data_IF_648376749411
#
_entry.id   IF_648376749411
#
_cell.length_a   1.000
_cell.length_b   1.000
_cell.length_c   1.000
_cell.angle_alpha   90.00
_cell.angle_beta   90.00
_cell.angle_gamma   90.00
#
_symmetry.space_group_name_H-M   'P 1'
#
loop_
_entity.id
_entity.type
_entity.pdbx_description
1 polymer ?
#
# COMPACT_ATOMS: atom_id res chain seq x y z
N UNK A 1 5.93 26.69 -18.48
CA UNK A 1 4.55 26.66 -18.78
C UNK A 1 3.59 27.15 -17.56
N UNK A 2 2.84 28.13 -17.46
CA UNK A 2 2.54 28.38 -16.25
C UNK A 2 0.93 27.49 -15.79
N UNK A 3 0.84 26.91 -14.09
CA UNK A 3 0.05 26.16 -13.72
C UNK A 3 -0.93 26.18 -14.05
N UNK A 4 -1.63 27.49 -14.45
CA UNK A 4 -2.96 27.57 -14.74
C UNK A 4 -3.19 26.96 -16.17
N UNK A 5 -2.38 27.03 -17.37
CA UNK A 5 -2.11 26.47 -18.55
C UNK A 5 -2.27 25.17 -18.75
N UNK A 6 -1.60 24.69 -17.89
CA UNK A 6 -0.97 22.99 -17.51
C UNK A 6 -2.22 22.82 -17.18
N UNK A 7 -2.89 23.09 -16.19
CA UNK A 7 -4.16 22.53 -15.55
C UNK A 7 -5.11 22.75 -16.87
N UNK A 8 -5.79 23.45 -17.10
CA UNK A 8 -6.74 23.58 -18.11
C UNK A 8 -6.41 22.78 -19.47
N UNK A 9 -4.99 21.99 -19.76
CA UNK A 9 -4.97 21.49 -20.73
C UNK A 9 -4.94 20.17 -20.07
N UNK A 10 -4.58 19.73 -18.95
CA UNK A 10 -5.33 18.57 -18.48
C UNK A 10 -6.71 18.10 -18.25
N UNK A 11 -7.45 19.02 -17.67
CA UNK A 11 -8.41 18.98 -17.73
C UNK A 11 -9.44 18.71 -19.11
N UNK A 12 -8.45 19.53 -20.06
CA UNK A 12 -9.15 19.43 -21.32
C UNK A 12 -9.10 17.81 -21.76
N UNK A 13 -8.50 17.11 -21.34
CA UNK A 13 -8.17 15.61 -21.88
C UNK A 13 -9.35 14.55 -20.81
N UNK A 14 -9.41 14.89 -20.08
CA UNK A 14 -10.21 14.05 -19.10
C UNK A 14 -11.46 14.23 -19.71
N UNK A 15 -11.69 13.25 -20.45
CA UNK A 15 -13.44 13.68 -21.13
C UNK A 15 -14.63 12.59 -20.60
N UNK A 16 -14.09 12.06 -19.70
CA UNK A 16 -15.09 11.42 -18.31
C UNK A 16 -15.35 12.59 -16.83
N UNK A 17 -17.09 12.67 -16.76
CA UNK A 17 -16.75 13.21 -15.24
C UNK A 17 -17.53 12.47 -14.29
N UNK A 18 -18.16 11.35 -14.86
CA UNK A 18 -19.07 10.06 -13.62
C UNK A 18 -18.19 9.64 -12.97
N UNK A 19 -17.76 10.12 -11.70
CA UNK A 19 -17.28 9.67 -10.89
C UNK A 19 -17.39 8.11 -10.20
N UNK A 20 -18.56 7.35 -10.56
CA UNK A 20 -18.65 6.06 -10.84
C UNK A 20 -17.84 5.12 -11.71
N UNK A 21 -17.80 5.87 -12.90
CA UNK A 21 -16.82 5.15 -13.94
C UNK A 21 -15.58 5.32 -13.10
N UNK A 22 -14.90 6.16 -12.97
CA UNK A 22 -13.47 6.01 -11.85
C UNK A 22 -13.39 4.84 -11.29
N UNK A 23 -14.52 4.57 -9.91
CA UNK A 23 -14.84 3.53 -8.96
C UNK A 23 -14.54 2.32 -9.59
N UNK A 24 -15.79 2.07 -10.48
CA UNK A 24 -16.07 0.86 -11.08
C UNK A 24 -14.14 0.57 -11.80
N UNK A 25 -13.66 1.24 -12.47
CA UNK A 25 -12.32 0.68 -13.09
C UNK A 25 -11.48 -0.14 -12.46
N UNK A 26 -11.05 1.11 -11.32
CA UNK A 26 -10.44 1.14 -10.14
C UNK A 26 -10.85 0.09 -8.84
N UNK A 27 -11.96 -0.88 -9.03
CA UNK A 27 -12.15 -1.62 -8.61
C UNK A 27 -12.19 -3.13 -9.15
N UNK A 28 -12.21 -3.30 -10.56
CA UNK A 28 -11.92 -3.87 -11.75
C UNK A 28 -10.64 -4.54 -11.58
N UNK A 29 -9.72 -3.41 -11.54
CA UNK A 29 -8.56 -2.98 -11.40
C UNK A 29 -7.72 -4.07 -10.27
N UNK A 30 -8.10 -3.64 -9.00
CA UNK A 30 -8.00 -4.13 -7.95
C UNK A 30 -8.46 -6.02 -7.80
N UNK A 31 -9.21 -6.03 -8.61
CA UNK A 31 -9.73 -7.77 -8.73
C UNK A 31 -8.78 -8.47 -9.35
N UNK A 32 -8.22 -7.67 -10.10
CA UNK A 32 -7.45 -7.99 -10.89
C UNK A 32 -6.16 -8.10 -10.45
N UNK A 33 -5.68 -7.29 -9.96
CA UNK A 33 -4.46 -7.40 -8.63
C UNK A 33 -4.29 -8.71 -7.66
N UNK A 34 -5.72 -8.48 -6.87
CA UNK A 34 -5.82 -9.92 -6.08
C UNK A 34 -6.00 -11.02 -6.85
N UNK A 35 -6.15 -11.29 -8.03
CA UNK A 35 -6.28 -12.70 -8.34
C UNK A 35 -4.91 -12.73 -9.40
N UNK A 36 -3.64 -11.96 -9.56
CA UNK A 36 -2.63 -11.96 -10.12
C UNK A 36 -1.95 -12.49 -8.89
N UNK A 37 -2.26 -12.22 -7.67
CA UNK A 37 -1.56 -11.87 -6.53
C UNK A 37 -1.66 -13.65 -5.43
N UNK A 38 -3.01 -13.49 -5.48
CA UNK A 38 -3.15 -15.30 -5.51
C UNK A 38 -2.72 -16.11 -6.26
N UNK A 39 -2.80 -15.60 -7.76
CA UNK A 39 -2.37 -16.95 -8.36
C UNK A 39 -0.77 -17.51 -8.07
N UNK A 40 0.24 -15.92 -7.95
CA UNK A 40 1.35 -16.25 -7.85
C UNK A 40 1.12 -17.09 -6.30
N UNK A 41 0.71 -16.73 -5.23
CA UNK A 41 0.90 -17.51 -4.40
C UNK A 41 0.80 -19.01 -4.55
N UNK A 42 0.00 -19.58 -5.35
CA UNK A 42 -0.76 -20.58 -5.96
C UNK A 42 0.28 -21.27 -6.20
N UNK A 43 1.34 -20.68 -6.91
CA UNK A 43 1.99 -20.98 -8.05
C UNK A 43 3.30 -21.53 -7.24
N UNK A 44 3.25 -20.80 -5.70
CA UNK A 44 4.83 -21.19 -5.29
C UNK A 44 4.19 -22.54 -4.07
N UNK A 45 2.90 -22.96 -3.91
CA UNK A 45 2.90 -23.76 -3.26
C UNK A 45 2.37 -23.99 -2.06
N UNK A 46 1.76 -22.48 -1.75
CA UNK A 46 1.06 -22.15 -0.74
C UNK A 46 -0.09 -22.62 -0.30
N UNK A 47 -0.23 -23.45 0.32
CA UNK A 47 -2.61 -23.23 0.67
C UNK A 47 -2.59 -21.91 0.98
N UNK A 48 -3.84 -22.19 0.12
CA UNK A 48 -5.05 -20.83 0.15
C UNK A 48 -6.11 -21.38 1.20
N UNK A 49 -5.80 -20.55 2.27
CA UNK A 49 -6.60 -20.08 3.69
C UNK A 49 -6.69 -19.13 4.05
N UNK A 50 -7.54 -18.63 4.90
CA UNK A 50 -7.73 -17.47 5.51
C UNK A 50 -6.85 -16.69 5.99
N UNK A 51 -5.63 -17.19 5.74
CA UNK A 51 -4.38 -16.41 6.44
C UNK A 51 -3.65 -16.25 5.35
N UNK A 52 -3.68 -16.97 4.20
CA UNK A 52 -3.22 -16.43 2.77
C UNK A 52 -3.89 -15.25 2.54
N UNK A 53 -5.33 -15.75 2.56
CA UNK A 53 -5.89 -14.35 1.97
C UNK A 53 -5.68 -13.02 1.97
N UNK A 54 -5.10 -13.30 4.01
CA UNK A 54 -5.16 -11.93 4.71
C UNK A 54 -4.18 -11.39 4.41
N UNK A 55 -2.30 -12.18 3.85
CA UNK A 55 -1.48 -11.56 2.85
C UNK A 55 -1.87 -11.18 1.37
N UNK A 56 -2.90 -11.50 0.85
CA UNK A 56 -3.16 -11.14 -0.43
C UNK A 56 -3.55 -9.63 -0.18
N UNK A 57 -4.69 -9.46 0.70
CA UNK A 57 -5.12 -8.47 0.95
C UNK A 57 -4.05 -7.14 1.61
N UNK A 58 -2.50 -7.67 2.49
CA UNK A 58 -2.41 -6.71 2.72
C UNK A 58 -1.18 -6.27 1.40
N UNK A 59 -1.13 -7.74 0.92
CA UNK A 59 -0.08 -7.06 -0.33
C UNK A 59 -0.56 -6.13 -1.74
N UNK A 60 -1.52 -6.61 -1.99
CA UNK A 60 -2.50 -5.71 -2.66
C UNK A 60 -2.51 -4.35 -2.51
N UNK A 61 -3.69 -4.28 -1.01
CA UNK A 61 -3.90 -3.05 -0.37
C UNK A 61 -2.58 -1.86 -0.48
N UNK A 62 -1.53 -2.34 0.00
CA UNK A 62 0.16 -1.89 -0.41
C UNK A 62 0.53 -1.49 -1.65
N UNK A 63 -0.06 -2.44 -2.96
CA UNK A 63 0.19 -2.13 -4.29
C UNK A 63 -0.40 -1.28 -4.93
N UNK A 64 -1.84 -0.97 -4.19
CA UNK A 64 -2.37 -0.06 -4.91
C UNK A 64 -2.52 1.58 -4.29
N UNK A 65 -1.99 1.67 -2.44
CA UNK A 65 -1.74 2.97 -2.11
C UNK A 65 -0.02 3.36 -2.97
N UNK A 66 0.86 2.10 -3.04
CA UNK A 66 1.87 2.86 -4.01
C UNK A 66 1.94 3.33 -5.02
N UNK A 67 1.02 2.58 -6.15
CA UNK A 67 0.54 3.14 -7.07
C UNK A 67 -0.12 4.39 -6.84
N UNK A 68 -1.07 4.83 -5.79
CA UNK A 68 -1.34 6.34 -5.92
C UNK A 68 -0.55 7.18 -5.63
N UNK A 69 0.13 7.00 -4.86
CA UNK A 69 1.58 7.81 -4.74
C UNK A 69 2.48 7.98 -5.89
N UNK A 70 2.69 7.07 -6.53
CA UNK A 70 3.85 6.68 -8.13
C UNK A 70 3.12 7.84 -9.04
N UNK A 71 1.57 7.60 -9.20
CA UNK A 71 1.00 8.36 -10.17
C UNK A 71 1.39 9.61 -9.57
N UNK A 72 1.52 10.46 -8.91
CA UNK A 72 1.72 11.68 -8.56
C UNK A 72 3.08 11.99 -9.32
N UNK A 73 4.32 11.24 -9.06
CA UNK A 73 5.51 11.60 -9.68
C UNK A 73 5.67 11.56 -11.12
N UNK A 74 4.49 9.92 -11.59
CA UNK A 74 5.08 9.43 -12.91
C UNK A 74 4.26 10.53 -13.55
N UNK A 75 3.42 11.72 -13.53
CA UNK A 75 2.86 12.27 -14.24
C UNK A 75 3.78 13.67 -14.20
N UNK A 76 4.56 14.01 -13.44
CA UNK A 76 5.68 15.13 -13.72
C UNK A 76 6.16 14.67 -14.96
N UNK A 77 7.47 13.40 -15.02
CA UNK A 77 7.76 12.88 -16.14
C UNK A 77 7.69 12.57 -17.24
N UNK A 78 6.13 12.03 -17.47
CA UNK A 78 5.28 11.52 -18.51
C UNK A 78 4.22 11.98 -19.07
N UNK A 79 3.59 12.97 -19.99
CA UNK A 79 2.17 13.09 -20.27
C UNK A 79 1.24 12.19 -20.42
N UNK A 80 1.24 11.16 -20.93
CA UNK A 80 0.52 10.09 -21.29
C UNK A 80 -0.54 9.57 -19.89
N UNK A 81 0.70 10.02 -18.84
CA UNK A 81 0.35 9.43 -17.07
C UNK A 81 -0.84 10.59 -16.91
N UNK A 82 -0.76 11.74 -17.69
CA UNK A 82 -1.54 12.84 -17.01
C UNK A 82 -2.94 12.57 -16.77
N UNK A 83 -3.38 11.70 -17.58
CA UNK A 83 -5.18 11.68 -17.97
C UNK A 83 -5.34 10.78 -16.36
N UNK A 84 -4.49 9.97 -16.45
CA UNK A 84 -4.45 8.69 -15.12
C UNK A 84 -4.23 9.24 -13.46
N UNK A 85 -3.86 10.00 -13.63
CA UNK A 85 -3.98 11.51 -12.15
C UNK A 85 -5.06 11.65 -11.28
N UNK A 86 -6.16 11.68 -11.90
CA UNK A 86 -7.54 11.42 -11.67
C UNK A 86 -8.07 9.94 -10.58
N UNK A 87 -7.43 8.84 -11.14
CA UNK A 87 -7.46 7.60 -10.43
C UNK A 87 -7.01 7.39 -9.06
N UNK A 88 -6.06 8.46 -8.56
CA UNK A 88 -5.02 8.43 -7.61
C UNK A 88 -5.66 8.50 -6.50
N UNK A 89 -6.90 9.02 -6.20
CA UNK A 89 -7.78 8.84 -5.29
C UNK A 89 -8.48 8.00 -5.30
N UNK A 90 -8.75 7.10 -5.65
CA UNK A 90 -9.42 5.96 -6.45
C UNK A 90 -8.85 4.94 -5.86
N UNK A 91 -7.52 4.68 -6.46
CA UNK A 91 -6.86 3.47 -5.94
C UNK A 91 -6.22 3.67 -4.62
N UNK A 92 -5.96 5.26 -3.88
CA UNK A 92 -5.71 5.05 -2.69
C UNK A 92 -6.87 4.82 -1.75
N UNK A 93 -7.99 5.00 -1.73
CA UNK A 93 -8.63 4.56 -1.18
C UNK A 93 -9.49 2.80 -1.12
N UNK A 94 -9.55 2.52 -2.34
CA UNK A 94 -9.28 0.31 -2.50
C UNK A 94 -8.38 0.52 -1.72
N UNK A 95 -7.05 0.62 -2.26
CA UNK A 95 -5.78 0.12 -1.23
C UNK A 95 -6.15 0.23 0.26
N UNK A 96 -6.65 1.36 0.81
CA UNK A 96 -6.60 1.48 2.57
C UNK A 96 -7.69 0.49 2.82
N UNK A 97 -9.11 0.03 1.85
CA UNK A 97 -9.73 -0.75 2.66
C UNK A 97 -9.16 -1.80 2.57
N UNK A 98 -8.70 -2.38 1.34
CA UNK A 98 -7.78 -3.94 1.56
C UNK A 98 -6.87 -3.68 2.95
N UNK A 99 -6.04 -2.77 3.35
CA UNK A 99 -5.15 -2.75 4.40
C UNK A 99 -6.34 -2.92 6.01
N UNK A 100 -7.22 -2.17 5.73
CA UNK A 100 -8.22 -2.25 6.73
C UNK A 100 -9.25 -3.19 7.43
N UNK A 101 -8.95 -4.23 5.98
CA UNK A 101 -9.43 -5.27 5.96
C UNK A 101 -8.27 -6.48 6.49
N UNK A 102 -7.67 -6.29 5.77
CA UNK A 102 -6.21 -6.87 6.67
C UNK A 102 -5.80 -7.06 7.94
N UNK A 103 -5.65 -5.37 8.49
CA UNK A 103 -5.95 -5.64 9.60
C UNK A 103 -7.10 -6.06 10.46
N UNK A 104 -8.43 -5.48 10.20
CA UNK A 104 -9.81 -6.08 10.95
C UNK A 104 -9.46 -8.40 10.80
N UNK A 105 -8.96 -8.64 9.40
CA UNK A 105 -8.93 -10.21 9.46
C UNK A 105 -7.40 -10.44 10.82
N UNK A 106 -6.50 -9.91 11.02
CA UNK A 106 -5.36 -9.72 11.66
C UNK A 106 -6.11 -9.84 13.30
N UNK A 107 -6.66 -8.86 13.33
CA UNK A 107 -7.36 -8.31 14.49
C UNK A 107 -8.58 -9.62 15.39
N UNK A 108 -9.54 -9.72 13.92
CA UNK A 108 -10.21 -11.30 14.13
C UNK A 108 -9.51 -12.44 14.43
N UNK A 109 -8.55 -12.94 13.85
CA UNK A 109 -7.61 -13.96 14.29
C UNK A 109 -6.78 -14.16 15.57
N UNK A 110 -6.93 -12.58 15.84
CA UNK A 110 -6.09 -12.70 16.81
C UNK A 110 -6.98 -12.56 18.45
N UNK A 111 -7.93 -12.04 18.16
CA UNK A 111 -8.43 -11.99 19.57
C UNK A 111 -9.31 -13.17 19.49
N UNK A 112 -10.43 -13.51 18.70
CA UNK A 112 -11.19 -14.32 18.81
C UNK A 112 -10.98 -16.16 18.18
N UNK A 113 -10.19 -16.35 17.47
CA UNK A 113 -9.71 -17.55 16.87
C UNK A 113 -8.37 -18.51 17.64
N UNK A 114 -8.37 -18.90 18.87
CA UNK A 114 -7.57 -19.50 19.47
C UNK A 114 -6.68 -20.70 18.94
N UNK A 115 -7.43 -21.65 18.29
CA UNK A 115 -6.95 -22.71 17.15
C UNK A 115 -5.99 -22.13 15.93
N UNK A 116 -6.18 -20.95 15.36
CA UNK A 116 -6.09 -20.35 14.34
C UNK A 116 -4.52 -21.02 14.08
N UNK A 117 -4.02 -21.52 12.80
CA UNK A 117 -2.62 -22.27 12.56
C UNK A 117 -1.79 -21.04 12.54
N UNK A 118 -0.73 -21.31 12.84
CA UNK A 118 0.60 -20.64 12.91
C UNK A 118 0.44 -18.95 11.78
N UNK A 119 1.08 -18.80 11.91
CA UNK A 119 1.98 -17.77 13.22
C UNK A 119 1.18 -17.15 14.23
N UNK A 120 0.79 -18.07 15.58
CA UNK A 120 -0.05 -17.05 16.92
C UNK A 120 1.03 -15.49 16.56
N UNK A 121 0.58 -14.97 17.26
CA UNK A 121 1.13 -13.18 17.03
C UNK A 121 1.83 -13.50 18.78
N UNK A 122 3.23 -13.83 18.70
CA UNK A 122 4.15 -13.98 19.86
C UNK A 122 4.51 -12.51 19.95
N UNK A 123 4.33 -12.19 21.09
CA UNK A 123 4.58 -10.66 21.31
C UNK A 123 6.54 -10.94 21.58
N UNK A 124 6.32 -11.75 22.35
CA UNK A 124 7.59 -12.77 22.95
C UNK A 124 8.70 -12.71 21.88
N UNK A 125 8.09 -12.88 20.54
CA UNK A 125 8.74 -12.66 19.12
C UNK A 125 9.87 -11.96 19.51
N UNK A 126 11.87 -12.40 19.02
CA UNK A 126 12.38 -11.00 18.69
C UNK A 126 12.71 -11.34 17.55
N UNK A 127 12.95 -10.25 16.53
CA UNK A 127 13.68 -10.60 15.20
C UNK A 127 15.33 -10.32 15.26
N UNK A 128 16.25 -10.69 15.20
CA UNK A 128 17.46 -10.81 15.38
C UNK A 128 18.41 -9.85 14.22
N UNK A 129 18.38 -8.79 14.13
CA UNK A 129 18.49 -7.80 13.48
C UNK A 129 20.23 -7.54 13.12
N UNK A 130 21.15 -7.85 12.71
CA UNK A 130 22.84 -7.28 13.04
C UNK A 130 23.25 -7.67 14.04
N UNK A 131 22.58 -8.58 15.14
CA UNK A 131 23.04 -9.02 16.47
C UNK A 131 22.03 -8.33 17.06
N UNK A 132 21.03 -7.50 16.55
CA UNK A 132 20.23 -6.74 18.05
C UNK A 132 18.79 -7.28 17.73
N UNK A 133 18.14 -7.85 19.27
CA UNK A 133 17.52 -7.98 19.29
C UNK A 133 15.58 -7.01 19.33
N UNK A 134 15.26 -7.21 17.86
CA UNK A 134 13.75 -5.76 17.77
C UNK A 134 12.70 -6.58 18.33
N UNK A 135 11.67 -6.34 19.19
CA UNK A 135 10.38 -6.93 19.67
C UNK A 135 9.65 -6.71 18.60
N UNK A 136 8.76 -7.76 17.87
CA UNK A 136 7.92 -7.88 17.41
C UNK A 136 6.49 -6.82 17.82
N UNK A 137 6.64 -5.93 18.73
CA UNK A 137 5.54 -5.06 19.59
C UNK A 137 5.61 -3.68 18.31
N UNK A 138 7.14 -3.45 18.38
CA UNK A 138 7.72 -2.40 17.51
C UNK A 138 7.26 -2.56 15.80
N UNK A 139 7.74 -3.69 15.57
CA UNK A 139 6.67 -3.57 14.23
C UNK A 139 4.91 -3.55 13.75
N UNK A 140 3.98 -4.08 15.19
CA UNK A 140 2.93 -3.56 15.45
C UNK A 140 2.45 -2.54 14.96
N UNK A 141 3.11 -1.63 16.51
CA UNK A 141 3.18 -0.15 16.48
C UNK A 141 3.07 0.02 15.61
N UNK A 142 4.10 0.64 14.57
CA UNK A 142 4.54 0.77 13.04
C UNK A 142 2.69 0.46 12.44
N UNK A 143 2.73 -0.70 12.46
CA UNK A 143 1.32 -1.18 11.82
C UNK A 143 -0.13 -0.07 11.80
N UNK A 144 -0.08 0.28 13.29
CA UNK A 144 -1.16 0.68 14.08
C UNK A 144 -0.75 2.07 13.49
N UNK A 145 0.34 2.22 13.88
CA UNK A 145 -0.02 3.94 13.87
C UNK A 145 0.53 4.37 12.20
N UNK A 146 0.88 3.67 10.74
CA UNK A 146 0.43 3.83 9.71
C UNK A 146 -0.96 3.73 9.43
N UNK A 147 -1.82 2.68 9.98
CA UNK A 147 -3.26 2.19 9.42
C UNK A 147 -3.85 3.57 9.76
N UNK A 148 -3.49 4.09 11.21
CA UNK A 148 -4.46 5.46 11.98
C UNK A 148 -4.15 6.73 11.22
N UNK A 149 -2.82 6.41 10.26
CA UNK A 149 -2.46 7.88 9.50
C UNK A 149 -3.24 7.65 8.02
N UNK A 150 -3.12 6.40 7.53
CA UNK A 150 -4.11 6.02 6.18
C UNK A 150 -5.60 6.58 6.21
N UNK A 151 -6.01 6.27 7.76
CA UNK A 151 -7.66 6.47 8.30
C UNK A 151 -7.67 8.01 8.47
N UNK A 152 -6.88 8.89 8.95
CA UNK A 152 -6.97 10.12 8.92
C UNK A 152 -7.26 10.57 7.02
N UNK A 153 -5.80 10.29 6.34
CA UNK A 153 -6.17 10.63 5.28
C UNK A 153 -7.58 10.26 4.29
N UNK A 154 -8.24 9.41 4.73
CA UNK A 154 -9.57 8.17 4.27
C UNK A 154 -10.15 9.29 4.53
N UNK A 155 -10.75 10.13 5.56
CA UNK A 155 -11.28 11.11 5.91
C UNK A 155 -11.41 12.19 5.51
N UNK A 156 -10.00 12.69 5.48
CA UNK A 156 -10.14 14.31 5.00
C UNK A 156 -10.19 14.16 3.03
N UNK A 157 -10.16 13.40 2.42
CA UNK A 157 -10.36 13.21 1.22
C UNK A 157 -11.62 13.29 0.40
N UNK A 158 -12.27 14.03 1.29
CA UNK A 158 -14.07 14.28 0.75
C UNK A 158 -14.22 15.77 0.52
N UNK A 159 -14.88 16.39 -0.54
CA UNK A 159 -14.80 17.89 -0.83
C UNK A 159 -15.38 18.68 0.04
N UNK A 160 -15.80 18.41 1.11
CA UNK A 160 -15.56 19.26 2.44
C UNK A 160 -14.71 19.36 2.54
N UNK A 161 -13.88 18.67 3.51
CA UNK A 161 -12.68 19.16 3.84
C UNK A 161 -11.92 19.84 3.20
N UNK A 162 -12.06 19.76 1.83
CA UNK A 162 -10.71 20.78 1.03
C UNK A 162 -11.69 21.90 0.74
N UNK A 163 -12.47 22.09 0.56
CA UNK A 163 -13.20 23.58 1.17
C UNK A 163 -13.00 24.64 2.08
N UNK A 164 -13.30 23.73 3.44
CA UNK A 164 -12.74 24.01 4.80
C UNK A 164 -11.48 24.02 4.66
N UNK A 165 -10.32 23.30 4.38
CA UNK A 165 -9.11 23.81 4.93
C UNK A 165 -8.64 24.56 3.81
N UNK A 166 -9.20 24.56 2.76
CA UNK A 166 -8.11 25.30 1.38
C UNK A 166 -7.25 24.66 1.21
N UNK A 167 -7.40 24.31 -0.61
CA UNK A 167 -7.13 23.40 -1.37
C UNK A 167 -5.72 23.21 -0.91
N UNK A 168 -4.90 24.13 -0.95
CA UNK A 168 -3.56 24.29 -0.58
C UNK A 168 -2.88 23.38 0.86
N UNK A 169 -3.60 23.77 2.11
CA UNK A 169 -2.90 23.62 3.28
C UNK A 169 -3.36 21.62 2.91
N UNK A 170 -4.81 21.59 2.51
CA UNK A 170 -5.06 20.32 2.43
C UNK A 170 -4.29 18.94 1.79
N UNK A 171 -3.61 19.71 0.11
CA UNK A 171 -3.00 18.99 -0.52
C UNK A 171 -1.82 18.55 0.01
N UNK A 172 -1.00 19.43 0.78
CA UNK A 172 0.36 19.26 1.85
C UNK A 172 -0.01 18.22 3.12
N UNK A 173 -1.06 18.64 3.69
CA UNK A 173 -1.64 17.58 4.47
C UNK A 173 -1.24 16.17 4.19
N UNK A 174 -1.77 15.77 3.23
CA UNK A 174 -2.34 14.91 2.26
C UNK A 174 -0.89 14.38 1.87
N UNK A 175 0.13 14.93 1.48
CA UNK A 175 0.92 14.56 0.73
C UNK A 175 1.96 14.16 1.94
N UNK A 176 2.27 15.28 3.10
CA UNK A 176 3.12 14.73 4.31
C UNK A 176 2.91 13.92 5.08
N UNK A 177 1.47 13.67 5.82
CA UNK A 177 0.67 12.26 6.14
C UNK A 177 1.17 11.13 5.19
N UNK A 178 0.68 11.41 3.74
CA UNK A 178 1.22 10.57 3.14
C UNK A 178 2.23 9.71 3.08
N UNK A 179 3.26 10.20 2.56
CA UNK A 179 4.72 9.96 2.67
C UNK A 179 4.98 9.40 4.15
N UNK A 180 4.82 10.01 5.21
CA UNK A 180 4.85 9.71 6.58
C UNK A 180 4.35 7.97 6.74
N UNK A 181 3.01 7.93 6.30
CA UNK A 181 2.50 6.77 6.32
C UNK A 181 2.92 5.66 6.03
N UNK A 182 3.53 5.90 4.49
CA UNK A 182 4.05 5.08 3.45
C UNK A 182 5.44 4.84 4.22
N UNK A 183 6.25 5.79 4.70
CA UNK A 183 7.85 5.16 5.05
C UNK A 183 6.96 4.03 6.20
N UNK A 184 5.92 4.49 7.27
CA UNK A 184 6.18 3.79 8.27
C UNK A 184 5.53 2.23 8.17
N UNK A 185 4.79 2.09 7.09
CA UNK A 185 4.01 1.26 6.76
C UNK A 185 5.31 -0.12 6.29
N UNK A 186 6.26 0.38 5.64
CA UNK A 186 7.64 0.31 4.72
C UNK A 186 8.20 -0.84 6.13
N UNK A 187 8.62 0.36 7.41
CA UNK A 187 9.48 -0.36 8.41
C UNK A 187 8.09 -1.35 8.92
N UNK A 188 7.10 -1.32 8.97
CA UNK A 188 6.42 -2.70 9.50
C UNK A 188 6.47 -3.77 8.77
N UNK A 189 6.64 -3.79 7.30
CA UNK A 189 6.68 -4.91 6.63
C UNK A 189 7.87 -5.52 6.06
N UNK A 190 8.77 -4.80 6.35
CA UNK A 190 10.25 -4.69 6.57
C UNK A 190 10.96 -5.11 7.55
N UNK A 191 10.62 -5.21 9.12
CA UNK A 191 10.49 -6.06 10.15
C UNK A 191 10.15 -7.12 9.98
N UNK A 192 8.62 -7.30 10.03
CA UNK A 192 7.98 -8.59 9.61
C UNK A 192 8.67 -9.57 8.63
N UNK A 193 9.30 -9.03 7.60
CA UNK A 193 10.22 -10.22 6.53
C UNK A 193 11.61 -9.98 6.86
N UNK A 194 11.71 -9.55 7.94
CA UNK A 194 13.82 -9.52 7.95
C UNK A 194 14.37 -10.54 7.41
N UNK A 195 13.66 -12.00 8.09
CA UNK A 195 14.86 -12.75 7.99
C UNK A 195 14.39 -13.62 6.04
N UNK A 196 13.21 -13.20 5.66
CA UNK A 196 13.22 -13.46 4.40
C UNK A 196 13.88 -12.36 3.56
N UNK A 197 14.53 -11.26 3.66
CA UNK A 197 15.23 -10.60 3.33
C UNK A 197 17.33 -10.63 3.66
N UNK A 198 17.78 -11.20 4.77
CA UNK A 198 18.86 -11.52 4.76
C UNK A 198 19.24 -12.73 4.46
N UNK A 199 18.11 -13.83 4.44
CA UNK A 199 18.72 -15.26 3.24
C UNK A 199 18.47 -14.35 1.96
N UNK A 200 18.04 -13.55 1.60
CA UNK A 200 17.83 -13.35 0.10
C UNK A 200 19.56 -12.66 -0.10
N UNK A 201 20.36 -11.87 0.63
CA UNK A 201 21.17 -10.98 0.67
C UNK A 201 22.02 -11.74 1.12
N UNK A 202 22.08 -13.02 1.77
CA UNK A 202 23.32 -13.91 1.54
C UNK A 202 23.49 -14.95 0.69
N UNK A 203 22.66 -15.26 -0.01
CA UNK A 203 22.60 -16.00 -1.23
C UNK A 203 22.39 -15.46 -2.50
N UNK A 204 23.55 -14.37 -2.21
CA UNK A 204 23.56 -13.69 -3.82
C UNK A 204 23.67 -14.96 -5.26
N UNK A 205 23.86 -16.27 -5.15
CA UNK A 205 24.39 -17.21 -5.99
C UNK A 205 23.25 -17.87 -6.76
N UNK A 206 21.95 -17.48 -5.65
CA UNK A 206 20.95 -18.26 -5.99
C UNK A 206 19.56 -17.88 -6.89
N UNK A 207 20.00 -16.63 -7.38
CA UNK A 207 18.51 -16.04 -7.93
C UNK A 207 18.34 -16.80 -9.21
N UNK A 208 17.18 -17.62 -8.48
CA UNK A 208 16.22 -18.38 -9.80
C UNK A 208 15.14 -18.26 -9.36
N UNK A 209 14.45 -17.40 -9.16
CA UNK A 209 12.56 -16.93 -9.21
C UNK A 209 11.86 -16.11 -8.36
N UNK A 210 12.49 -16.23 -7.27
CA UNK A 210 11.45 -15.87 -5.64
C UNK A 210 10.93 -14.26 -5.17
N UNK A 211 11.94 -13.54 -5.52
CA UNK A 211 11.55 -12.37 -4.33
C UNK A 211 11.72 -10.65 -5.11
N UNK A 212 12.50 -10.79 -6.69
CA UNK A 212 12.56 -9.59 -7.66
C UNK A 212 11.30 -9.07 -7.37
N UNK A 213 9.91 -9.38 -7.57
CA UNK A 213 8.75 -8.96 -7.85
C UNK A 213 7.97 -8.22 -6.26
N UNK A 214 8.50 -8.43 -5.37
CA UNK A 214 8.14 -8.00 -4.00
C UNK A 214 8.85 -6.57 -3.37
N UNK A 215 10.10 -6.12 -4.34
CA UNK A 215 10.60 -5.24 -3.66
C UNK A 215 10.72 -3.78 -4.95
N UNK A 216 10.34 -4.06 -5.84
CA UNK A 216 10.97 -3.15 -6.97
C UNK A 216 9.32 -2.38 -7.48
N UNK A 217 8.16 -2.57 -6.68
CA UNK A 217 7.53 -1.97 -6.70
C UNK A 217 6.78 -0.69 -5.93
N UNK A 218 7.05 -1.21 -4.59
CA UNK A 218 6.98 -0.41 -3.05
C UNK A 218 8.44 0.25 -2.53
N UNK A 219 9.59 -0.05 -3.20
CA UNK A 219 10.51 1.00 -3.34
C UNK A 219 10.68 2.05 -4.10
N UNK A 220 10.40 1.84 -5.58
CA UNK A 220 10.61 3.10 -5.89
C UNK A 220 9.40 4.00 -5.99
N UNK A 221 8.06 4.12 -5.42
CA UNK A 221 7.41 5.19 -4.86
C UNK A 221 7.97 6.22 -4.18
N UNK A 222 9.23 5.73 -3.13
CA UNK A 222 9.82 6.43 -2.13
C UNK A 222 11.11 6.89 -3.37
N UNK A 223 11.40 6.62 -3.91
CA UNK A 223 12.63 7.59 -4.99
C UNK A 223 11.97 8.78 -5.80
N UNK A 224 10.84 8.66 -6.19
CA UNK A 224 10.39 9.73 -7.60
C UNK A 224 9.37 10.64 -6.44
N UNK A 225 9.54 10.93 -5.42
CA UNK A 225 8.47 11.90 -4.05
C UNK A 225 8.61 12.80 -4.28
#
# INVERSE_FOLDING_TARGET
MPFKTRHEKITAKVTKTDPNYYWVNTLLFSFAVVFAVSLYQVAKGVRFDVYQLNIVFALTGMYLIGLSFALSGLSFFWDFVDTRVVYRKYLGLVGFYYILSHALFSFLNYFFIPTAPLPSFDFDFAWVIGGVRVPNTLAFLAGVVSLGSFAFMAMISNRYSMVELGGVRWRNTLRYVGYFAYAVIVIHFGLKRYAGWSNWLGNLTGCRRKALCCWCLSCWSLFCG
#
